data_IF_306243723888
#
_entry.id   IF_306243723888
#
_cell.length_a   1.000
_cell.length_b   1.000
_cell.length_c   1.000
_cell.angle_alpha   90.00
_cell.angle_beta   90.00
_cell.angle_gamma   90.00
#
_symmetry.space_group_name_H-M   'P 1'
#
loop_
_entity.id
_entity.type
_entity.pdbx_description
1 polymer ?
#
# COMPACT_ATOMS: atom_id res chain seq x y z
N UNK A 1 -6.39 -32.67 19.47
CA UNK A 1 -5.19 -32.39 18.66
C UNK A 1 -4.36 -31.51 18.55
N UNK A 2 -3.49 -31.10 19.50
CA UNK A 2 -2.69 -30.18 19.53
C UNK A 2 -1.97 -29.78 18.10
N UNK A 3 -2.79 -27.99 17.80
CA UNK A 3 -2.07 -27.64 16.58
C UNK A 3 -0.25 -26.89 17.46
N UNK A 4 -0.02 -27.57 16.76
CA UNK A 4 1.58 -27.33 16.79
C UNK A 4 0.99 -25.95 15.99
N UNK A 5 1.84 -24.91 17.09
CA UNK A 5 1.84 -23.67 16.54
C UNK A 5 3.50 -23.10 16.29
N UNK A 6 3.77 -23.66 15.08
CA UNK A 6 5.28 -23.18 14.49
C UNK A 6 5.53 -21.52 14.27
N UNK A 7 6.21 -20.77 15.19
CA UNK A 7 6.67 -19.80 14.69
C UNK A 7 6.91 -19.24 13.73
N UNK A 8 5.76 -18.25 13.18
CA UNK A 8 5.92 -17.68 11.73
C UNK A 8 6.81 -17.05 11.17
N UNK A 9 7.69 -16.94 10.85
CA UNK A 9 8.96 -16.18 10.39
C UNK A 9 8.90 -15.80 8.93
N UNK A 10 8.78 -14.52 8.73
CA UNK A 10 8.56 -13.73 7.59
C UNK A 10 10.13 -14.05 6.17
N UNK A 11 9.71 -14.75 5.26
CA UNK A 11 10.56 -15.11 4.11
C UNK A 11 11.57 -14.25 3.81
N UNK A 12 12.26 -13.49 3.63
CA UNK A 12 12.79 -12.66 2.47
C UNK A 12 12.29 -12.53 0.80
N UNK A 13 11.85 -12.00 0.50
CA UNK A 13 11.21 -11.29 -0.68
C UNK A 13 12.20 -12.17 -2.07
N UNK A 14 11.69 -12.56 -2.86
CA UNK A 14 12.56 -12.94 -4.07
C UNK A 14 12.49 -12.06 -5.10
N UNK A 15 13.69 -11.92 -5.86
CA UNK A 15 14.42 -11.07 -6.62
C UNK A 15 13.51 -10.28 -7.53
N UNK A 16 12.51 -11.47 -7.86
CA UNK A 16 11.69 -10.61 -8.92
C UNK A 16 10.21 -10.26 -8.53
N UNK A 17 10.28 -10.11 -6.81
CA UNK A 17 9.75 -9.77 -6.23
C UNK A 17 9.97 -8.19 -5.50
N UNK A 18 11.07 -8.28 -5.34
CA UNK A 18 11.91 -6.95 -5.04
C UNK A 18 12.12 -5.82 -6.54
N UNK A 19 12.24 -6.59 -7.82
CA UNK A 19 12.19 -5.99 -8.73
C UNK A 19 10.89 -5.15 -9.18
N UNK A 20 9.51 -6.14 -8.78
CA UNK A 20 8.43 -5.32 -8.72
C UNK A 20 8.34 -4.24 -8.01
N UNK A 21 8.56 -4.06 -6.67
CA UNK A 21 8.70 -3.09 -6.04
C UNK A 21 9.58 -2.05 -6.62
N UNK A 22 10.74 -2.65 -6.79
CA UNK A 22 11.85 -1.39 -7.13
C UNK A 22 10.79 -0.36 -8.33
N UNK A 23 10.21 -1.36 -9.38
CA UNK A 23 9.88 -0.68 -10.55
C UNK A 23 8.21 0.17 -9.94
N UNK A 24 8.12 0.58 -9.07
CA UNK A 24 7.23 1.79 -8.86
C UNK A 24 7.74 3.32 -8.66
N UNK A 25 9.41 2.75 -8.89
CA UNK A 25 10.42 4.27 -9.08
C UNK A 25 10.26 4.70 -10.72
N UNK A 26 9.77 3.84 -11.62
CA UNK A 26 10.09 3.95 -13.15
C UNK A 26 8.93 5.22 -12.87
N UNK A 27 9.77 6.41 -14.26
CA UNK A 27 8.85 7.23 -14.92
C UNK A 27 7.73 6.62 -15.38
N UNK A 28 8.14 5.87 -16.24
CA UNK A 28 7.03 4.94 -17.32
C UNK A 28 5.93 4.58 -16.75
N UNK A 29 6.03 4.47 -15.22
CA UNK A 29 4.81 3.28 -14.70
C UNK A 29 4.68 4.47 -13.86
N UNK A 30 4.62 6.01 -13.88
CA UNK A 30 3.98 6.85 -12.87
C UNK A 30 2.89 6.86 -12.72
N UNK A 31 1.76 6.76 -11.97
CA UNK A 31 0.64 6.70 -12.10
C UNK A 31 -0.07 8.49 -11.66
N UNK A 32 -1.06 9.23 -11.71
CA UNK A 32 -1.32 10.40 -10.66
C UNK A 32 -1.20 10.07 -9.26
N UNK A 33 -0.56 10.21 -8.40
CA UNK A 33 -0.66 9.73 -6.68
C UNK A 33 -0.29 11.11 -6.00
N UNK A 34 -0.40 10.88 -4.65
CA UNK A 34 -0.48 12.41 -3.89
C UNK A 34 0.86 13.07 -4.36
N UNK A 35 1.77 12.23 -4.17
CA UNK A 35 3.80 12.79 -4.58
C UNK A 35 4.23 12.59 -5.62
N UNK A 36 2.98 11.97 -6.37
CA UNK A 36 4.23 12.14 -8.03
C UNK A 36 2.76 12.34 -9.15
N UNK A 37 2.87 13.00 -9.93
CA UNK A 37 2.41 13.13 -11.58
C UNK A 37 2.48 11.94 -12.54
N UNK A 38 1.58 12.01 -13.41
CA UNK A 38 1.88 11.13 -14.38
C UNK A 38 3.30 11.71 -15.09
N UNK A 39 4.33 11.13 -15.45
CA UNK A 39 5.49 11.03 -16.22
C UNK A 39 6.42 11.61 -15.15
N UNK A 40 6.11 11.81 -13.85
CA UNK A 40 7.19 12.26 -12.81
C UNK A 40 7.84 10.38 -12.16
N UNK A 41 8.99 11.26 -11.82
CA UNK A 41 9.97 10.15 -11.00
C UNK A 41 8.67 9.60 -10.31
N UNK A 42 8.99 7.98 -10.05
CA UNK A 42 8.06 7.28 -9.43
C UNK A 42 8.00 7.59 -8.05
N UNK A 43 7.71 7.19 -7.02
CA UNK A 43 7.28 6.53 -5.49
C UNK A 43 6.81 5.67 -4.92
N UNK A 44 7.55 4.84 -3.96
CA UNK A 44 7.21 4.18 -3.18
C UNK A 44 6.16 4.64 -2.17
N UNK A 45 5.31 3.54 -2.26
CA UNK A 45 4.35 4.10 -1.40
C UNK A 45 3.51 3.12 -0.19
N UNK A 46 3.97 3.32 0.74
CA UNK A 46 3.68 2.21 1.68
C UNK A 46 2.59 2.75 3.18
N UNK A 47 1.82 1.69 3.78
CA UNK A 47 1.82 2.17 5.37
C UNK A 47 2.85 1.44 6.08
N UNK A 48 3.21 2.86 6.95
CA UNK A 48 3.87 2.39 8.72
C UNK A 48 3.46 1.25 9.07
N UNK A 49 1.96 0.80 9.20
CA UNK A 49 1.61 -0.08 9.87
C UNK A 49 0.42 -1.18 8.94
N UNK A 50 0.25 -2.27 9.24
CA UNK A 50 -0.36 -3.06 8.21
C UNK A 50 -1.76 -2.91 8.28
N UNK A 51 -2.52 -2.51 9.76
CA UNK A 51 -4.02 -1.42 9.53
C UNK A 51 -3.82 -0.40 8.26
N UNK A 52 -3.20 0.16 8.21
CA UNK A 52 -3.12 1.51 7.27
C UNK A 52 -2.58 1.34 6.10
N UNK A 53 -1.60 0.53 5.71
CA UNK A 53 -1.93 -0.35 4.58
C UNK A 53 -3.07 -1.02 3.88
N UNK A 54 -3.87 -1.80 5.24
CA UNK A 54 -4.95 -2.47 4.60
C UNK A 54 -6.04 -1.25 3.99
N UNK A 55 -6.35 -0.37 4.95
CA UNK A 55 -7.22 0.78 4.67
C UNK A 55 -6.99 1.46 3.76
N UNK A 56 -5.82 2.04 3.11
CA UNK A 56 -5.61 2.75 1.78
C UNK A 56 -5.81 1.37 0.58
N UNK A 57 -5.27 0.09 0.58
CA UNK A 57 -5.90 -0.50 -0.44
C UNK A 57 -7.38 -0.63 -0.69
N UNK A 58 -7.78 -0.93 0.59
CA UNK A 58 -9.74 -1.14 0.40
C UNK A 58 -10.13 0.41 0.36
N UNK A 59 -9.68 1.24 0.43
CA UNK A 59 -10.39 2.59 -0.08
C UNK A 59 -10.22 2.51 -1.88
N UNK A 60 -9.19 2.47 -2.41
CA UNK A 60 -8.61 1.85 -4.12
C UNK A 60 -9.82 1.30 -4.60
N UNK A 61 -10.19 0.10 -3.81
CA UNK A 61 -10.64 -1.05 -4.42
C UNK A 61 -12.13 -0.57 -4.43
N UNK A 62 -12.28 -0.07 -3.31
CA UNK A 62 -13.95 0.62 -3.00
C UNK A 62 -14.41 1.80 -3.78
N UNK A 63 -13.61 2.64 -4.97
CA UNK A 63 -13.54 4.02 -5.20
C UNK A 63 -12.76 4.12 -6.84
N UNK A 64 -12.14 3.08 -6.92
CA UNK A 64 -11.35 3.19 -8.47
C UNK A 64 -12.15 2.30 -9.19
N UNK A 65 -12.97 2.95 -10.60
CA UNK A 65 -13.90 2.35 -11.27
C UNK A 65 -13.66 1.36 -12.18
N UNK A 66 -11.98 0.95 -12.88
CA UNK A 66 -11.50 -0.08 -13.17
C UNK A 66 -11.78 -1.00 -12.44
N UNK A 67 -12.20 -0.79 -10.82
CA UNK A 67 -11.67 -2.37 -10.30
C UNK A 67 -12.83 -3.06 -10.22
N UNK A 68 -13.59 -4.32 -10.87
CA UNK A 68 -14.13 -5.26 -10.57
C UNK A 68 -15.08 -5.51 -9.35
N UNK A 69 -16.45 -5.17 -8.99
CA UNK A 69 -16.66 -5.53 -7.73
C UNK A 69 -17.02 -7.06 -7.20
N UNK A 70 -17.43 -7.71 -8.37
CA UNK A 70 -17.41 -9.12 -8.10
C UNK A 70 -16.54 -10.36 -8.06
N UNK A 71 -15.37 -10.07 -7.31
CA UNK A 71 -14.23 -10.76 -7.47
C UNK A 71 -13.50 -10.52 -5.92
N UNK A 72 -13.06 -11.13 -5.31
CA UNK A 72 -11.98 -11.50 -4.35
C UNK A 72 -10.80 -11.42 -4.67
N UNK A 73 -10.19 -10.53 -4.36
CA UNK A 73 -8.90 -9.66 -4.49
C UNK A 73 -7.53 -10.39 -3.33
N UNK A 74 -6.70 -10.87 -3.81
CA UNK A 74 -5.23 -11.66 -2.79
C UNK A 74 -4.57 -10.61 -2.97
N UNK A 75 -3.94 -10.18 -1.48
CA UNK A 75 -2.60 -9.10 -2.20
C UNK A 75 -1.47 -10.17 -1.30
N UNK A 76 -0.57 -9.90 -1.54
CA UNK A 76 0.56 -10.21 -0.58
C UNK A 76 1.49 -9.14 0.24
N UNK A 77 1.62 -9.16 1.82
CA UNK A 77 1.80 -7.95 2.61
C UNK A 77 3.73 -8.46 2.17
N UNK A 78 4.28 -7.19 2.30
CA UNK A 78 5.27 -7.56 2.18
C UNK A 78 6.04 -6.27 3.17
N UNK A 79 7.04 -6.26 3.59
CA UNK A 79 7.19 -5.40 4.72
C UNK A 79 8.60 -5.31 4.74
N UNK A 80 9.11 -3.93 4.42
CA UNK A 80 10.42 -3.04 3.97
C UNK A 80 11.32 -2.77 5.36
N UNK A 81 12.54 -2.99 5.52
CA UNK A 81 13.24 -1.51 6.54
C UNK A 81 13.03 -0.35 5.55
N UNK A 82 13.08 0.42 6.19
CA UNK A 82 13.29 2.26 5.68
C UNK A 82 14.58 2.43 5.93
N UNK A 83 15.44 3.07 5.37
CA UNK A 83 16.65 4.33 6.14
C UNK A 83 16.73 5.45 5.68
N UNK A 84 16.77 6.47 5.98
CA UNK A 84 16.70 8.06 5.84
C UNK A 84 16.74 8.86 6.20
N UNK A 85 16.51 9.89 5.32
CA UNK A 85 15.62 11.40 5.95
C UNK A 85 14.66 11.66 5.23
N UNK A 86 13.57 12.18 5.98
CA UNK A 86 12.16 12.11 5.05
C UNK A 86 11.61 13.28 6.00
N UNK A 87 10.74 14.14 5.18
CA UNK A 87 9.81 14.97 5.28
C UNK A 87 8.90 14.66 6.77
N UNK A 88 8.63 15.15 7.15
CA UNK A 88 7.44 14.63 8.98
C UNK A 88 5.89 15.54 8.61
N UNK A 89 4.94 15.11 7.85
CA UNK A 89 4.35 16.06 7.64
C UNK A 89 3.02 15.79 8.44
N UNK A 90 2.99 14.99 9.33
CA UNK A 90 2.02 14.65 10.37
C UNK A 90 2.06 15.32 11.59
N UNK A 91 1.03 15.91 11.66
CA UNK A 91 0.61 17.08 12.98
C UNK A 91 0.38 18.71 12.40
N UNK A 92 1.18 18.84 10.59
CA UNK A 92 0.27 19.77 10.22
C UNK A 92 -0.43 20.03 9.61
N UNK A 93 -0.96 21.10 9.06
CA UNK A 93 -2.47 21.54 8.06
C UNK A 93 -1.85 21.53 6.84
N UNK A 94 -0.78 20.41 6.07
CA UNK A 94 -0.50 20.62 4.69
C UNK A 94 -1.39 20.52 3.90
N UNK A 95 -1.77 21.75 2.94
CA UNK A 95 -3.14 21.46 1.92
C UNK A 95 -2.81 19.78 1.31
N UNK A 96 -1.10 19.29 0.99
CA UNK A 96 -0.70 18.09 0.64
C UNK A 96 -1.90 16.88 1.25
N UNK A 97 -1.64 17.11 2.82
CA UNK A 97 -2.78 16.09 3.14
C UNK A 97 -4.58 16.14 3.14
N UNK A 98 -5.01 16.73 2.36
CA UNK A 98 -6.26 16.99 2.04
C UNK A 98 -6.91 15.96 1.47
N UNK A 99 -7.76 15.31 1.97
CA UNK A 99 -8.50 14.08 1.83
C UNK A 99 -9.27 13.96 -0.05
N UNK A 100 -9.39 15.09 -0.35
CA UNK A 100 -10.06 15.51 -1.84
C UNK A 100 -8.63 15.13 -2.48
N UNK A 101 -8.67 14.40 -3.55
CA UNK A 101 -7.69 14.07 -4.34
C UNK A 101 -7.52 15.00 -5.67
N UNK A 102 -8.64 16.06 -5.87
CA UNK A 102 -8.25 17.32 -6.37
C UNK A 102 -7.65 18.45 -5.72
N UNK A 103 -7.51 18.53 -4.78
CA UNK A 103 -7.06 19.59 -3.76
C UNK A 103 -5.55 18.99 -3.19
N UNK A 104 -5.36 17.23 -2.68
CA UNK A 104 -3.82 17.03 -1.79
C UNK A 104 -3.44 16.43 -2.47
N UNK A 105 -3.38 15.98 -4.29
CA UNK A 105 -2.48 15.58 -5.14
C UNK A 105 -1.89 16.85 -5.79
N UNK A 106 -2.41 17.65 -6.34
CA UNK A 106 -1.71 18.74 -7.02
C UNK A 106 -0.93 19.51 -5.68
N UNK A 107 -1.37 20.00 -4.34
CA UNK A 107 -0.48 20.32 -3.12
C UNK A 107 0.83 19.46 -2.92
N UNK A 108 0.73 18.02 -2.95
CA UNK A 108 1.39 17.13 -2.64
C UNK A 108 2.81 16.38 -3.50
N UNK A 109 1.92 16.91 -5.15
CA UNK A 109 3.33 17.18 -6.01
C UNK A 109 4.22 17.70 -6.22
N UNK A 110 3.73 19.11 -5.63
CA UNK A 110 4.51 20.16 -5.62
C UNK A 110 5.27 20.16 -4.30
N UNK A 111 5.10 20.11 -3.15
CA UNK A 111 5.59 19.44 -2.30
C UNK A 111 7.00 18.55 -2.87
N UNK A 112 6.36 17.50 -3.05
CA UNK A 112 7.75 16.44 -3.87
C UNK A 112 8.42 17.18 -4.51
N UNK A 113 7.83 18.10 -5.40
CA UNK A 113 8.93 18.60 -6.49
C UNK A 113 10.09 19.72 -5.55
N UNK A 114 9.62 20.14 -4.58
CA UNK A 114 10.15 20.85 -3.76
C UNK A 114 11.77 20.29 -2.88
N UNK A 115 10.94 18.85 -2.59
CA UNK A 115 11.85 18.35 -1.30
C UNK A 115 12.79 16.92 -1.78
N UNK A 116 12.19 16.29 -3.29
CA UNK A 116 12.76 15.19 -3.74
C UNK A 116 13.92 14.91 -3.90
N UNK A 117 15.08 16.45 -4.11
CA UNK A 117 16.28 16.11 -4.12
C UNK A 117 17.47 16.76 -2.80
N UNK A 118 16.47 16.90 -2.07
CA UNK A 118 16.58 17.37 -0.41
C UNK A 118 16.84 15.80 0.76
N UNK A 119 14.89 15.25 0.10
CA UNK A 119 15.15 13.64 1.55
C UNK A 119 14.32 12.92 0.57
N UNK A 120 14.78 11.44 1.06
CA UNK A 120 14.56 10.65 0.71
C UNK A 120 13.13 9.70 0.63
N UNK A 121 11.96 10.77 0.88
CA UNK A 121 11.23 10.64 1.24
C UNK A 121 9.74 11.29 1.99
N UNK A 122 8.33 10.98 2.14
CA UNK A 122 7.62 11.95 3.39
C UNK A 122 6.81 11.16 4.11
N UNK A 123 7.09 11.19 5.15
CA UNK A 123 5.88 10.82 5.71
C UNK A 123 4.48 11.20 6.02
N UNK A 124 3.58 10.93 5.90
CA UNK A 124 2.05 11.88 6.33
C UNK A 124 1.20 10.79 7.29
N UNK A 125 -0.05 11.36 7.33
CA UNK A 125 -1.31 10.68 8.41
C UNK A 125 -2.17 9.92 6.99
N UNK A 126 -2.50 9.11 7.41
CA UNK A 126 -3.07 8.04 6.68
C UNK A 126 -4.69 9.05 6.08
N UNK A 127 -4.89 8.95 5.27
CA UNK A 127 -6.14 10.18 4.99
C UNK A 127 -7.26 9.03 5.21
N UNK A 128 -7.47 7.52 5.22
CA UNK A 128 -8.36 6.38 5.61
C UNK A 128 -7.75 5.83 6.78
N UNK A 129 -6.92 6.21 7.51
CA UNK A 129 -7.07 5.30 8.81
C UNK A 129 -6.47 6.63 9.99
N UNK A 130 -7.19 6.88 10.70
CA UNK A 130 -7.41 7.83 11.55
C UNK A 130 -5.61 8.10 12.71
N UNK A 131 -5.49 7.07 12.93
CA UNK A 131 -4.09 6.56 13.81
C UNK A 131 -2.96 5.78 13.03
N UNK A 132 -3.23 5.66 11.45
CA UNK A 132 -1.84 5.40 11.10
C UNK A 132 -1.33 6.45 10.26
N UNK A 133 0.00 6.18 10.01
CA UNK A 133 0.93 6.85 8.90
C UNK A 133 1.06 6.43 7.71
N UNK A 134 1.49 7.12 6.93
CA UNK A 134 1.89 6.53 5.13
C UNK A 134 2.83 7.06 4.96
N UNK A 135 3.95 6.30 4.37
CA UNK A 135 5.23 6.90 3.27
C UNK A 135 4.91 6.71 2.31
N UNK A 136 6.04 7.87 1.49
CA UNK A 136 5.96 8.23 0.30
C UNK A 136 7.41 8.22 0.31
N UNK A 137 8.26 7.02 -0.47
CA UNK A 137 9.96 6.70 -0.58
C UNK A 137 9.98 7.47 -2.24
N UNK A 138 11.30 8.52 -1.87
CA UNK A 138 11.46 8.82 -3.43
C UNK A 138 12.71 8.28 -3.93
N UNK A 139 13.37 7.85 -2.72
CA UNK A 139 15.08 7.38 -2.93
C UNK A 139 14.82 5.96 -2.73
N UNK A 140 14.96 5.28 -4.28
CA UNK A 140 14.84 3.64 -3.92
C UNK A 140 15.85 2.75 -3.01
N UNK A 141 17.09 3.47 -2.87
CA UNK A 141 18.44 3.21 -1.70
C UNK A 141 17.64 3.23 -0.59
N UNK A 142 17.18 3.85 0.24
CA UNK A 142 16.65 4.19 1.31
C UNK A 142 15.16 2.85 1.41
N UNK A 143 15.24 2.29 0.80
CA UNK A 143 14.07 0.71 0.77
C UNK A 143 15.09 -0.67 0.78
N UNK A 144 15.20 -1.33 1.82
CA UNK A 144 15.80 -2.02 1.95
C UNK A 144 15.21 -3.46 2.83
N UNK A 145 15.82 -4.91 2.75
CA UNK A 145 15.14 -6.07 3.28
C UNK A 145 13.79 -6.16 3.56
N UNK A 146 13.35 -6.17 2.14
CA UNK A 146 12.21 -7.08 1.84
C UNK A 146 11.31 -8.34 2.62
N UNK A 147 10.72 -8.41 2.98
CA UNK A 147 9.95 -10.01 3.83
C UNK A 147 8.72 -10.08 2.98
N UNK A 148 8.54 -10.81 2.25
CA UNK A 148 7.02 -11.55 2.66
C UNK A 148 6.23 -11.61 4.30
N UNK A 149 5.78 -11.50 4.38
CA UNK A 149 4.86 -11.34 5.67
C UNK A 149 3.54 -12.44 5.78
N UNK A 150 2.60 -11.75 4.64
CA UNK A 150 1.42 -12.86 4.94
C UNK A 150 0.54 -12.21 3.59
N UNK A 151 -0.54 -13.20 3.59
CA UNK A 151 -1.57 -12.27 2.13
C UNK A 151 -2.91 -12.08 3.02
N UNK A 152 -3.48 -11.19 2.36
CA UNK A 152 -4.77 -10.73 2.88
C UNK A 152 -5.67 -10.98 1.62
N UNK A 153 -7.03 -10.94 1.66
CA UNK A 153 -8.45 -11.27 0.89
C UNK A 153 -8.70 -9.97 0.99
N UNK A 154 -9.30 -9.60 0.05
CA UNK A 154 -10.61 -8.73 0.14
C UNK A 154 -11.68 -9.39 -0.35
N UNK A 155 -12.64 -9.16 0.10
CA UNK A 155 -13.64 -10.04 -0.24
C UNK A 155 -15.03 -9.29 -0.02
N UNK A 156 -16.34 -8.63 -1.42
CA UNK A 156 -17.10 -8.10 -1.59
C UNK A 156 -17.91 -8.61 -0.27
N UNK A 157 -18.77 -7.16 0.03
CA UNK A 157 -19.83 -7.56 1.24
C UNK A 157 -21.13 -7.91 0.63
N UNK A 158 -21.71 -8.59 0.97
CA UNK A 158 -23.15 -9.51 -0.29
C UNK A 158 -24.20 -8.14 0.51
N UNK A 159 -24.60 -7.43 -0.45
CA UNK A 159 -25.72 -6.49 -0.47
C UNK A 159 -25.22 -5.05 -0.33
N UNK A 160 -24.28 -4.81 -0.81
CA UNK A 160 -23.61 -2.74 -0.59
C UNK A 160 -23.11 -3.15 -2.10
N UNK A 161 -23.19 -1.91 -2.27
CA UNK A 161 -22.47 -1.39 -3.12
C UNK A 161 -21.03 -1.21 -2.56
N UNK A 162 -20.27 -1.28 -3.61
CA UNK A 162 -18.53 -1.45 -3.62
C UNK A 162 -17.90 -0.98 -1.75
N UNK A 163 -18.49 -2.22 -1.37
CA UNK A 163 -17.52 -2.19 -0.28
C UNK A 163 -16.79 -4.07 0.25
N UNK A 164 -15.65 -3.93 0.25
CA UNK A 164 -14.89 -5.15 0.53
C UNK A 164 -15.14 -5.12 2.30
N UNK A 165 -15.15 -6.26 2.97
CA UNK A 165 -14.10 -7.02 3.97
C UNK A 165 -13.17 -7.31 4.11
N UNK A 166 -12.04 -7.51 5.05
CA UNK A 166 -10.92 -8.32 4.45
C UNK A 166 -10.30 -9.62 5.38
N UNK A 167 -10.05 -10.22 5.21
CA UNK A 167 -9.06 -11.38 6.02
C UNK A 167 -7.83 -11.41 5.91
N UNK A 168 -6.88 -12.13 6.60
CA UNK A 168 -6.05 -12.35 7.31
C UNK A 168 -5.19 -13.38 7.08
N UNK A 169 -4.22 -13.90 6.48
CA UNK A 169 -3.87 -15.48 6.15
C UNK A 169 -2.56 -15.80 6.16
N UNK A 170 -1.91 -16.68 7.05
CA UNK A 170 -0.63 -16.94 7.14
C UNK A 170 -0.16 -17.57 5.81
N UNK A 171 -0.88 -18.68 5.81
CA UNK A 171 -0.25 -19.63 5.07
C UNK A 171 -1.16 -19.28 3.47
N UNK A 172 -0.18 -19.98 2.50
CA UNK A 172 -0.77 -19.72 1.19
C UNK A 172 -2.13 -20.95 0.79
N UNK A 173 -2.25 -21.72 1.42
CA UNK A 173 -3.42 -22.54 1.43
C UNK A 173 -4.71 -22.27 1.91
N UNK A 174 -5.03 -21.42 2.90
CA UNK A 174 -5.53 -20.59 3.43
C UNK A 174 -6.04 -19.49 2.02
N UNK A 175 -5.60 -19.18 1.49
CA UNK A 175 -5.82 -17.95 0.27
C UNK A 175 -6.39 -19.11 -0.56
N UNK A 176 -6.48 -19.96 -1.19
CA UNK A 176 -7.04 -21.04 -2.07
C UNK A 176 -8.04 -21.79 -1.54
N UNK A 177 -8.19 -21.76 0.00
CA UNK A 177 -10.22 -22.25 0.44
C UNK A 177 -10.77 -21.45 0.06
N UNK A 178 -10.09 -19.94 0.53
CA UNK A 178 -11.26 -18.95 0.14
C UNK A 178 -11.55 -18.46 -0.85
N UNK A 179 -10.66 -18.63 -1.78
CA UNK A 179 -10.99 -18.10 -3.50
C UNK A 179 -11.66 -19.06 -3.53
N UNK A 180 -11.75 -20.38 -3.88
CA UNK A 180 -12.55 -21.30 -3.86
C UNK A 180 -14.50 -21.92 -3.47
N UNK A 181 -14.52 -20.89 -2.28
CA UNK A 181 -15.70 -20.88 -1.61
C UNK A 181 -16.64 -19.44 -2.54
N UNK A 182 -16.14 -18.52 -3.38
CA UNK A 182 -16.86 -17.87 -4.13
C UNK A 182 -16.73 -18.04 -5.30
N UNK A 183 -15.92 -19.39 -5.95
CA UNK A 183 -16.41 -20.01 -7.11
C UNK A 183 -17.99 -20.65 -7.70
N UNK A 184 -18.40 -21.08 -6.31
CA UNK A 184 -19.70 -22.19 -6.23
C UNK A 184 -21.04 -21.42 -6.23
N UNK A 185 -21.01 -20.13 -6.47
CA UNK A 185 -22.02 -19.35 -5.71
C UNK A 185 -22.74 -18.61 -7.00
#
# INVERSE_FOLDING_TARGET
MAEHNVPYHPMRASPAMQDKIMASFDFSRSQNNRFNGVGDPGAYYAGTTLPAAIHEIRWHLENDEGVPFNATRVYRVVTARVDGTFLDLRGTRARALNPDTSIGYPAGQKVADDVRNIVDGVVYPSARHSEGSCIAVFNREALHDFRLDRFISFEPVPGTERRFGYRLHVQPHQVAAAARQHAIA
#
